data_IF_305205801239
#
_entry.id   IF_305205801239
#
_cell.length_a   1.000
_cell.length_b   1.000
_cell.length_c   1.000
_cell.angle_alpha   90.00
_cell.angle_beta   90.00
_cell.angle_gamma   90.00
#
_symmetry.space_group_name_H-M   'P 1'
#
loop_
_entity.id
_entity.type
_entity.pdbx_description
1 polymer ?
#
# COMPACT_ATOMS: atom_id res chain seq x y z
N UNK A 1 20.98 -12.13 17.78
CA UNK A 1 20.70 -11.23 16.76
C UNK A 1 19.71 -10.54 17.69
N UNK A 2 19.59 -9.01 17.80
CA UNK A 2 18.42 -8.91 18.82
C UNK A 2 17.35 -7.51 17.55
N UNK A 3 16.59 -7.68 18.15
CA UNK A 3 15.54 -6.31 17.60
C UNK A 3 15.78 -5.32 16.74
N UNK A 4 17.09 -4.47 17.63
CA UNK A 4 17.89 -3.61 17.27
C UNK A 4 18.92 -3.57 15.92
N UNK A 5 19.45 -5.04 15.92
CA UNK A 5 20.06 -5.23 14.85
C UNK A 5 18.95 -5.51 13.32
N UNK A 6 17.84 -6.08 13.65
CA UNK A 6 17.49 -5.96 12.74
C UNK A 6 16.66 -4.79 12.26
N UNK A 7 16.48 -3.90 13.16
CA UNK A 7 15.59 -2.58 12.50
C UNK A 7 16.95 -1.38 12.27
N UNK A 8 18.21 -1.75 12.49
CA UNK A 8 19.45 -1.66 12.09
C UNK A 8 19.64 -1.72 10.80
N UNK A 9 19.39 -2.89 10.44
CA UNK A 9 19.78 -3.69 8.92
C UNK A 9 18.85 -2.95 7.90
N UNK A 10 17.63 -3.01 8.40
CA UNK A 10 16.66 -2.58 7.61
C UNK A 10 16.42 -0.71 7.36
N UNK A 11 17.06 -0.57 7.77
CA UNK A 11 17.46 1.46 8.00
C UNK A 11 18.14 1.85 7.04
N UNK A 12 19.77 0.79 7.04
CA UNK A 12 20.70 0.54 6.54
C UNK A 12 20.21 0.28 5.20
N UNK A 13 19.04 -0.56 4.70
CA UNK A 13 18.98 -0.78 3.43
C UNK A 13 19.64 -2.03 3.43
N UNK A 14 20.04 -2.97 4.16
CA UNK A 14 21.12 -4.88 4.17
C UNK A 14 20.02 -5.64 3.86
N UNK A 15 19.39 -5.99 3.10
CA UNK A 15 18.79 -7.18 2.78
C UNK A 15 19.41 -8.44 3.27
N UNK A 16 20.21 -8.96 3.21
CA UNK A 16 20.77 -10.15 3.37
C UNK A 16 20.97 -10.03 4.78
N UNK A 17 21.62 -8.90 5.52
CA UNK A 17 21.44 -8.81 7.00
C UNK A 17 19.89 -8.91 7.76
N UNK A 18 18.93 -8.12 7.38
CA UNK A 18 17.42 -7.93 7.39
C UNK A 18 16.71 -9.41 7.81
N UNK A 19 17.05 -9.72 6.60
CA UNK A 19 16.28 -11.60 6.21
C UNK A 19 16.70 -12.34 7.14
N UNK A 20 18.08 -12.11 7.33
CA UNK A 20 19.09 -12.95 8.38
C UNK A 20 18.73 -12.73 10.00
N UNK A 21 18.42 -11.73 9.94
CA UNK A 21 18.03 -10.76 11.60
C UNK A 21 16.51 -11.96 12.03
N UNK A 22 15.59 -11.62 10.79
CA UNK A 22 14.66 -12.46 11.33
C UNK A 22 14.40 -13.39 11.23
N UNK A 23 15.25 -14.17 10.60
CA UNK A 23 15.12 -15.85 10.49
C UNK A 23 16.06 -16.35 12.04
N UNK A 24 17.04 -15.77 12.49
CA UNK A 24 17.65 -16.24 13.46
C UNK A 24 16.58 -15.88 15.06
N UNK A 25 15.63 -14.79 15.08
CA UNK A 25 15.15 -14.05 15.99
C UNK A 25 13.68 -15.06 15.95
N UNK A 26 13.30 -15.62 14.93
CA UNK A 26 12.19 -16.47 14.48
C UNK A 26 13.15 -17.58 15.35
N UNK A 27 13.59 -18.15 15.14
CA UNK A 27 14.53 -19.64 14.97
C UNK A 27 14.78 -19.79 16.25
N UNK A 28 15.24 -18.87 16.99
CA UNK A 28 15.61 -18.80 18.42
C UNK A 28 14.39 -18.85 19.15
N UNK A 29 13.32 -18.45 18.90
CA UNK A 29 11.97 -17.86 19.82
C UNK A 29 12.42 -16.78 20.59
N UNK A 30 13.27 -15.93 19.85
CA UNK A 30 14.08 -14.66 20.64
C UNK A 30 12.78 -13.57 21.11
N UNK A 31 11.87 -13.54 19.94
CA UNK A 31 11.32 -12.34 19.62
C UNK A 31 9.86 -13.15 19.03
N UNK A 32 8.41 -12.86 19.39
CA UNK A 32 7.59 -13.13 19.11
C UNK A 32 6.89 -12.86 17.51
N UNK A 33 6.80 -13.51 16.72
CA UNK A 33 6.90 -12.56 15.03
C UNK A 33 6.12 -11.08 14.77
N UNK A 34 5.22 -10.72 15.48
CA UNK A 34 4.54 -9.68 15.56
C UNK A 34 5.81 -8.77 15.94
N UNK A 35 6.67 -8.69 17.04
CA UNK A 35 7.79 -7.80 17.54
C UNK A 35 8.60 -7.73 16.10
N UNK A 36 8.48 -8.81 15.55
CA UNK A 36 9.81 -8.75 13.88
C UNK A 36 8.74 -7.72 13.11
N UNK A 37 7.58 -7.96 13.18
CA UNK A 37 6.71 -6.96 12.18
C UNK A 37 6.63 -5.80 12.29
N UNK A 38 6.88 -5.71 13.96
CA UNK A 38 6.74 -4.01 14.30
C UNK A 38 7.67 -3.42 14.40
N UNK A 39 9.12 -4.19 14.53
CA UNK A 39 10.48 -3.58 14.59
C UNK A 39 10.47 -2.79 12.71
N UNK A 40 10.09 -4.31 11.99
CA UNK A 40 10.35 -3.57 10.69
C UNK A 40 9.63 -2.26 9.94
N UNK A 41 8.38 -2.19 10.60
CA UNK A 41 7.61 -1.29 10.47
C UNK A 41 8.13 0.48 10.76
N UNK A 42 8.24 0.13 12.18
CA UNK A 42 8.89 1.48 13.21
C UNK A 42 10.57 1.93 11.65
N UNK A 43 11.08 0.52 11.71
CA UNK A 43 12.35 1.33 10.47
C UNK A 43 11.71 1.57 8.93
N UNK A 44 10.73 1.22 9.07
CA UNK A 44 10.43 1.92 7.56
C UNK A 44 9.89 3.46 7.71
N UNK A 45 9.52 3.12 8.94
CA UNK A 45 9.16 4.76 9.17
C UNK A 45 10.14 5.62 9.09
N UNK A 46 11.34 5.15 9.69
CA UNK A 46 12.82 5.75 10.05
C UNK A 46 13.43 6.54 8.32
N UNK A 47 13.43 5.24 7.59
CA UNK A 47 13.62 5.17 6.06
C UNK A 47 12.63 6.40 5.06
N UNK A 48 11.82 6.14 5.55
CA UNK A 48 10.55 7.35 4.80
C UNK A 48 11.16 8.80 5.40
N UNK A 49 11.14 9.02 6.73
CA UNK A 49 11.27 10.33 7.35
C UNK A 49 13.11 10.95 6.43
N UNK A 50 14.07 9.74 6.72
CA UNK A 50 15.23 9.68 5.84
C UNK A 50 14.96 10.53 4.36
N UNK A 51 14.23 9.61 3.42
CA UNK A 51 13.55 10.74 2.22
C UNK A 51 12.78 11.58 2.24
N UNK A 52 12.07 12.11 3.07
CA UNK A 52 11.81 13.05 3.19
C UNK A 52 12.54 14.43 3.61
N UNK A 53 13.36 13.74 4.05
CA UNK A 53 15.30 15.00 4.43
C UNK A 53 16.20 15.04 3.49
N UNK A 54 15.95 14.43 2.19
CA UNK A 54 16.70 14.10 1.74
C UNK A 54 18.02 13.10 0.97
N UNK A 55 17.77 12.72 2.25
CA UNK A 55 19.05 11.73 3.44
C UNK A 55 19.20 10.43 2.07
N UNK A 56 18.23 9.86 1.86
CA UNK A 56 17.99 8.88 1.43
C UNK A 56 17.11 9.38 -0.32
N UNK A 57 17.11 8.65 -1.26
CA UNK A 57 16.71 8.45 -2.87
C UNK A 57 15.26 7.33 -2.50
N UNK A 58 14.49 7.80 -3.83
CA UNK A 58 13.17 6.96 -3.92
C UNK A 58 13.47 5.33 -4.37
N UNK A 59 14.88 4.77 -4.81
CA UNK A 59 14.59 3.77 -4.45
C UNK A 59 15.40 3.01 -3.05
N UNK A 60 15.02 3.80 -1.88
CA UNK A 60 15.56 3.34 -0.72
C UNK A 60 14.29 2.64 -0.34
N UNK A 61 13.09 3.81 -0.66
CA UNK A 61 12.05 3.39 -0.22
C UNK A 61 11.40 1.80 -0.74
N UNK A 62 11.83 1.74 -1.99
CA UNK A 62 11.46 0.77 -3.23
C UNK A 62 11.91 -0.49 -2.51
N UNK A 63 13.27 -0.21 -2.04
CA UNK A 63 14.15 -1.31 -1.38
C UNK A 63 13.34 -1.65 -0.10
N UNK A 64 13.47 -0.92 0.82
CA UNK A 64 13.22 -1.12 2.19
C UNK A 64 11.41 -1.74 2.28
N UNK A 65 10.32 -1.42 0.81
CA UNK A 65 9.22 -1.84 1.25
C UNK A 65 9.90 -3.62 0.33
N UNK A 66 10.38 -3.96 -0.13
CA UNK A 66 10.99 -5.19 -0.49
C UNK A 66 11.51 -5.73 0.32
N UNK A 67 12.22 -5.67 0.58
CA UNK A 67 13.23 -5.68 1.97
C UNK A 67 12.01 -6.83 3.26
N UNK A 68 11.19 -5.79 3.52
CA UNK A 68 10.14 -5.68 4.73
C UNK A 68 9.13 -7.06 3.69
N UNK A 69 8.27 -6.67 2.56
CA UNK A 69 7.78 -7.95 1.74
C UNK A 69 8.41 -9.64 1.92
N UNK A 70 10.43 -9.42 2.09
CA UNK A 70 10.53 -10.90 2.33
C UNK A 70 10.07 -11.00 3.65
N UNK A 71 10.51 -10.14 4.85
CA UNK A 71 10.58 -10.11 6.02
C UNK A 71 9.12 -11.27 6.63
N UNK A 72 7.81 -10.30 5.98
CA UNK A 72 6.58 -10.47 6.20
C UNK A 72 6.44 -11.98 5.43
N UNK A 73 7.19 -12.08 4.66
CA UNK A 73 6.93 -13.85 3.91
C UNK A 73 7.66 -14.78 4.84
N UNK A 74 8.65 -14.57 5.02
CA UNK A 74 9.01 -15.55 6.50
C UNK A 74 8.54 -15.71 7.55
N UNK A 75 8.12 -14.68 7.92
CA UNK A 75 6.81 -14.49 9.78
C UNK A 75 5.58 -15.20 9.15
N UNK A 76 5.00 -14.61 8.20
CA UNK A 76 3.55 -15.00 8.06
C UNK A 76 3.80 -15.81 6.08
N UNK A 77 4.48 -16.81 6.16
CA UNK A 77 4.49 -17.67 4.67
C UNK A 77 2.72 -18.41 3.95
N UNK A 78 1.85 -18.30 4.48
CA UNK A 78 0.51 -18.51 4.50
C UNK A 78 -0.49 -17.88 4.65
N UNK A 79 -0.40 -16.54 5.46
CA UNK A 79 -1.27 -15.48 5.19
C UNK A 79 -0.90 -14.66 4.37
N UNK A 80 -2.56 -13.91 3.67
CA UNK A 80 -2.87 -12.92 3.46
C UNK A 80 -2.68 -11.98 4.50
N UNK A 81 -2.80 -10.75 4.46
CA UNK A 81 -2.47 -9.54 5.38
C UNK A 81 -3.34 -9.85 5.91
N UNK A 82 -3.42 -9.75 7.25
CA UNK A 82 -4.53 -9.89 8.34
C UNK A 82 -4.77 -8.38 8.66
N UNK A 83 -5.84 -8.16 8.40
CA UNK A 83 -6.49 -6.62 8.75
C UNK A 83 -6.37 -6.93 10.53
N UNK A 84 -5.50 -5.85 11.02
CA UNK A 84 -6.03 -5.62 12.07
C UNK A 84 -4.70 -5.16 13.02
N UNK A 85 -3.31 -5.49 13.22
CA UNK A 85 -2.36 -4.79 14.00
C UNK A 85 -1.59 -3.69 13.97
N UNK A 86 -2.03 -2.48 13.99
CA UNK A 86 -0.96 -1.11 13.94
C UNK A 86 -0.67 -0.88 12.12
N UNK A 87 -1.53 -1.40 11.64
CA UNK A 87 -1.08 -0.77 9.77
C UNK A 87 -1.45 0.38 9.79
N UNK A 88 -0.83 1.23 9.22
CA UNK A 88 -1.22 3.12 8.84
C UNK A 88 -2.80 2.37 8.04
N UNK A 89 -3.47 1.71 7.47
CA UNK A 89 -4.38 1.23 6.72
C UNK A 89 -4.30 -0.07 5.58
N UNK A 90 -5.47 -0.12 5.31
CA UNK A 90 -5.35 -1.28 3.97
C UNK A 90 -5.64 -0.77 3.39
N UNK A 91 -5.06 -0.75 1.76
CA UNK A 91 -4.88 -0.45 0.78
C UNK A 91 -5.37 -1.60 -0.44
N UNK A 92 -6.45 -1.99 -1.26
CA UNK A 92 -6.54 -2.28 -2.42
C UNK A 92 -6.23 -1.80 -3.49
N UNK A 93 -4.73 -1.74 -4.10
CA UNK A 93 -4.84 -1.46 -5.80
C UNK A 93 -4.44 -2.37 -6.77
N UNK A 94 -4.55 -1.58 -8.12
CA UNK A 94 -4.31 -2.06 -9.44
C UNK A 94 -4.41 -1.34 -10.19
N UNK A 95 -4.21 -1.79 -11.59
CA UNK A 95 -4.10 -0.92 -13.01
C UNK A 95 -5.44 -1.53 -13.26
N UNK A 96 -6.37 -0.56 -13.97
CA UNK A 96 -7.61 -1.17 -14.61
C UNK A 96 -7.87 -1.55 -15.91
N UNK A 97 -9.13 -2.21 -16.18
CA UNK A 97 -9.24 -3.23 -17.30
C UNK A 97 -8.62 -1.91 -18.34
N UNK A 98 -8.00 -3.23 -19.40
CA UNK A 98 -7.43 -2.56 -20.58
C UNK A 98 -6.09 -1.56 -20.63
N UNK A 99 -5.97 -1.33 -19.31
CA UNK A 99 -4.00 -0.96 -18.96
C UNK A 99 -2.84 -1.83 -18.42
N UNK A 100 -2.03 -2.40 -18.57
CA UNK A 100 -1.30 -2.56 -18.25
C UNK A 100 0.07 -1.81 -17.74
N UNK A 101 0.24 -0.88 -17.55
CA UNK A 101 1.45 -0.27 -16.97
C UNK A 101 1.23 -0.47 -15.54
N UNK A 102 2.43 -1.28 -14.74
CA UNK A 102 2.58 -1.17 -13.71
C UNK A 102 3.49 -0.60 -13.28
N UNK A 103 4.39 -0.14 -13.83
CA UNK A 103 5.84 0.51 -12.92
C UNK A 103 5.20 1.62 -11.93
N UNK A 104 4.59 2.81 -12.52
CA UNK A 104 3.77 3.55 -11.65
C UNK A 104 2.78 3.11 -10.07
N UNK A 105 2.17 1.79 -10.44
CA UNK A 105 1.84 0.90 -9.53
C UNK A 105 2.48 0.48 -8.72
N UNK A 106 3.56 -0.33 -8.98
CA UNK A 106 4.18 -1.34 -8.13
C UNK A 106 5.47 -0.02 -7.06
N UNK A 107 5.99 1.39 -8.07
CA UNK A 107 6.06 1.91 -7.05
C UNK A 107 5.61 2.76 -5.96
N UNK A 108 4.12 3.26 -6.29
CA UNK A 108 3.03 3.25 -5.18
C UNK A 108 2.84 2.20 -4.39
N UNK A 109 2.66 1.10 -4.66
CA UNK A 109 2.61 0.09 -3.67
C UNK A 109 3.67 -0.31 -2.76
N UNK A 110 5.29 -0.39 -3.06
CA UNK A 110 6.21 -0.30 -2.25
C UNK A 110 6.61 0.82 -1.49
N UNK A 111 6.23 2.13 -1.93
CA UNK A 111 5.56 3.26 -0.96
C UNK A 111 4.86 3.06 -0.14
N UNK A 112 3.64 3.15 -0.25
CA UNK A 112 2.79 2.40 0.74
C UNK A 112 2.99 1.46 2.29
N UNK A 113 3.72 0.48 1.55
CA UNK A 113 4.12 -0.68 2.26
C UNK A 113 5.42 -0.28 3.54
N UNK A 114 6.60 0.47 2.17
CA UNK A 114 7.45 1.56 3.48
C UNK A 114 6.83 2.32 4.35
N UNK A 115 5.74 2.79 4.60
CA UNK A 115 4.36 3.80 5.23
C UNK A 115 3.73 3.34 5.81
N UNK A 116 3.65 1.98 5.82
CA UNK A 116 2.98 0.61 7.19
C UNK A 116 1.78 0.49 7.00
N UNK A 117 1.62 0.66 5.57
CA UNK A 117 0.60 0.27 4.91
C UNK A 117 0.53 -1.49 4.59
N UNK A 118 -0.71 -2.14 4.50
CA UNK A 118 -1.35 -2.93 4.02
C UNK A 118 -1.53 -3.06 2.75
N UNK A 119 -1.05 -3.57 1.55
CA UNK A 119 -1.43 -3.49 0.01
C UNK A 119 -1.30 -4.97 -0.27
N UNK A 120 -3.04 -5.12 -0.66
CA UNK A 120 -3.49 -6.15 -1.42
C UNK A 120 -3.80 -5.43 -3.09
N UNK A 121 -2.45 -6.02 -3.72
CA UNK A 121 -2.45 -5.62 -4.82
C UNK A 121 -2.72 -7.16 -6.15
N UNK A 122 -3.99 -6.48 -6.91
CA UNK A 122 -4.51 -6.96 -7.79
C UNK A 122 -3.87 -7.05 -9.35
N UNK A 123 -2.64 -6.54 -9.57
CA UNK A 123 -1.81 -6.48 -10.68
C UNK A 123 -2.49 -5.13 -11.63
N UNK A 124 -2.66 -5.73 -12.73
CA UNK A 124 -2.82 -5.20 -13.91
C UNK A 124 -4.37 -5.72 -14.71
N UNK A 125 -4.72 -5.19 -15.44
CA UNK A 125 -6.06 -5.55 -16.72
C UNK A 125 -7.27 -5.41 -15.24
N UNK A 126 -7.26 -4.85 -14.52
CA UNK A 126 -8.23 -5.45 -13.44
C UNK A 126 -9.53 -4.81 -13.81
N UNK A 127 -10.89 -5.72 -13.58
CA UNK A 127 -12.02 -5.68 -13.94
C UNK A 127 -12.74 -4.50 -12.60
N UNK A 128 -13.81 -3.91 -12.84
CA UNK A 128 -14.46 -3.19 -12.05
C UNK A 128 -14.93 -4.52 -10.96
N UNK A 129 -15.34 -5.22 -11.83
CA UNK A 129 -16.36 -6.24 -10.72
C UNK A 129 -15.05 -7.12 -9.23
N UNK A 130 -13.90 -7.43 -9.83
CA UNK A 130 -12.50 -8.01 -8.91
C UNK A 130 -12.02 -6.81 -8.10
N UNK A 131 -12.19 -5.16 -8.84
CA UNK A 131 -12.61 -4.38 -7.51
C UNK A 131 -13.37 -4.68 -6.27
N UNK A 132 -14.83 -4.64 -6.86
CA UNK A 132 -15.76 -4.59 -5.62
C UNK A 132 -15.76 -6.00 -5.16
N UNK A 133 -15.09 -7.07 -5.73
CA UNK A 133 -15.11 -8.32 -4.91
C UNK A 133 -14.09 -8.33 -3.88
N UNK A 134 -12.83 -7.85 -4.47
CA UNK A 134 -11.71 -7.64 -3.18
C UNK A 134 -11.90 -6.91 -1.91
N UNK A 135 -13.01 -5.30 -2.58
CA UNK A 135 -13.29 -4.62 -1.52
C UNK A 135 -14.18 -5.63 -0.43
N UNK A 136 -15.29 -6.31 -1.07
CA UNK A 136 -15.95 -7.01 0.34
C UNK A 136 -15.05 -7.71 0.81
N UNK A 137 -13.99 -8.38 0.39
CA UNK A 137 -13.39 -9.42 0.80
C UNK A 137 -12.48 -8.57 2.69
N UNK A 138 -11.56 -8.26 1.75
CA UNK A 138 -10.75 -7.11 2.58
C UNK A 138 -11.04 -5.75 3.15
N UNK A 139 -12.52 -5.30 2.98
CA UNK A 139 -12.81 -4.16 3.73
C UNK A 139 -11.65 -2.94 3.85
N UNK A 140 -11.01 -2.42 2.84
CA UNK A 140 -10.30 -1.40 2.76
C UNK A 140 -10.03 -0.07 3.05
N UNK A 141 -9.25 0.69 3.28
CA UNK A 141 -9.50 1.92 4.10
C UNK A 141 -9.28 2.77 2.88
N UNK A 142 -8.61 2.19 1.97
CA UNK A 142 -8.81 3.21 0.82
C UNK A 142 -8.67 2.40 -0.71
N UNK A 143 -8.94 3.06 -1.22
CA UNK A 143 -9.12 2.01 -3.20
C UNK A 143 -8.35 2.80 -3.76
N UNK A 144 -6.95 2.33 -4.43
CA UNK A 144 -6.42 2.76 -5.89
C UNK A 144 -6.41 2.00 -6.67
N UNK A 145 -6.67 3.08 -8.15
CA UNK A 145 -7.17 2.71 -9.27
C UNK A 145 -5.71 3.52 -10.09
N UNK A 146 -5.02 2.55 -11.08
CA UNK A 146 -3.82 3.03 -11.56
C UNK A 146 -4.34 2.98 -13.11
N UNK A 147 -3.67 4.19 -14.18
CA UNK A 147 -4.64 3.98 -15.37
C UNK A 147 -3.03 4.62 -15.94
N UNK A 148 -2.18 4.75 -17.27
CA UNK A 148 -1.83 5.28 -17.93
C UNK A 148 -2.27 5.85 -19.01
N UNK A 149 -3.04 5.42 -20.11
CA UNK A 149 -3.79 5.98 -21.30
C UNK A 149 -4.86 5.70 -21.18
N UNK A 150 -5.17 6.99 -22.23
CA UNK A 150 -6.51 7.96 -22.11
C UNK A 150 -8.14 6.30 -22.11
N UNK A 151 -7.76 5.90 -22.36
CA UNK A 151 -8.53 4.20 -22.93
C UNK A 151 -8.96 3.92 -21.15
N UNK A 152 -7.99 3.92 -20.28
CA UNK A 152 -7.95 3.77 -18.94
C UNK A 152 -9.05 4.58 -18.07
N UNK A 153 -9.52 5.66 -18.38
CA UNK A 153 -10.09 6.65 -17.56
C UNK A 153 -11.86 6.33 -18.13
N UNK A 154 -11.96 5.77 -18.85
CA UNK A 154 -13.36 4.88 -19.13
C UNK A 154 -13.55 3.84 -18.09
N UNK A 155 -12.65 3.30 -17.79
CA UNK A 155 -12.43 1.76 -16.32
C UNK A 155 -12.18 2.62 -15.29
N UNK A 156 -11.67 3.17 -15.20
CA UNK A 156 -11.60 3.84 -13.97
C UNK A 156 -12.99 4.09 -13.31
N UNK A 157 -13.52 5.08 -14.53
CA UNK A 157 -14.97 5.67 -14.60
C UNK A 157 -15.81 4.69 -13.77
N UNK A 158 -15.88 3.67 -14.88
CA UNK A 158 -16.63 2.35 -14.82
C UNK A 158 -16.43 1.90 -13.15
N UNK A 159 -15.17 1.36 -12.74
CA UNK A 159 -14.56 1.09 -11.25
C UNK A 159 -15.61 1.91 -10.03
N UNK A 160 -15.15 2.91 -10.20
CA UNK A 160 -16.00 4.09 -9.68
C UNK A 160 -17.19 4.24 -9.11
N UNK A 161 -17.67 4.24 -10.47
CA UNK A 161 -19.25 4.11 -10.33
C UNK A 161 -20.01 2.72 -9.77
N UNK A 162 -19.56 1.76 -9.75
CA UNK A 162 -19.70 -0.02 -9.13
C UNK A 162 -19.68 0.59 -8.11
N UNK A 163 -18.57 0.94 -7.47
CA UNK A 163 -18.11 1.08 -6.08
C UNK A 163 -18.90 1.71 -4.95
N UNK A 164 -19.12 2.79 -6.15
CA UNK A 164 -20.47 4.07 -5.22
C UNK A 164 -21.82 3.41 -4.88
N UNK A 165 -22.02 2.69 -6.58
CA UNK A 165 -23.65 2.31 -6.47
C UNK A 165 -23.47 1.10 -5.57
N UNK A 166 -22.58 0.48 -4.69
CA UNK A 166 -22.93 -0.82 -3.91
C UNK A 166 -22.51 -0.49 -2.67
N UNK A 167 -22.55 0.80 -2.10
CA UNK A 167 -22.26 1.55 -0.92
C UNK A 167 -23.17 0.67 0.01
N UNK A 168 -24.29 0.72 -0.45
CA UNK A 168 -25.77 0.01 0.52
C UNK A 168 -24.90 -1.42 0.81
N UNK A 169 -24.66 -1.94 0.32
CA UNK A 169 -24.73 -3.56 0.26
C UNK A 169 -23.17 -4.06 0.69
N UNK A 170 -22.09 -2.98 0.70
CA UNK A 170 -20.93 -2.75 1.30
C UNK A 170 -21.25 -2.56 2.66
N UNK A 171 -22.28 -1.68 2.99
CA UNK A 171 -22.40 -1.32 4.54
C UNK A 171 -21.06 0.23 4.56
N UNK A 172 -20.71 0.16 4.03
CA UNK A 172 -19.29 1.67 3.63
C UNK A 172 -18.77 1.76 2.35
N UNK A 173 -18.21 2.98 2.71
CA UNK A 173 -17.93 3.26 0.82
C UNK A 173 -16.16 4.16 1.44
N UNK A 174 -15.25 3.12 0.64
CA UNK A 174 -13.89 3.44 0.83
C UNK A 174 -13.47 4.46 -0.18
N UNK A 175 -12.61 5.73 0.35
CA UNK A 175 -12.40 6.98 -0.66
C UNK A 175 -11.17 6.11 -1.67
N UNK A 176 -11.81 7.02 -2.61
CA UNK A 176 -11.05 6.14 -4.14
C UNK A 176 -10.27 7.10 -4.50
N UNK A 177 -8.77 6.70 -4.88
CA UNK A 177 -7.65 7.86 -5.22
C UNK A 177 -7.17 7.24 -6.75
N UNK A 178 -7.21 7.45 -7.89
CA UNK A 178 -7.00 7.51 -8.90
C UNK A 178 -5.64 7.95 -9.25
N UNK A 179 -4.46 7.21 -9.51
CA UNK A 179 -3.24 7.23 -10.28
C UNK A 179 -2.56 7.24 -11.50
N UNK A 180 -1.72 7.98 -11.98
CA UNK A 180 -0.68 7.33 -12.75
C UNK A 180 -0.36 8.87 -13.32
N UNK A 181 0.46 8.86 -14.76
CA UNK A 181 1.81 9.80 -14.62
C UNK A 181 0.49 11.04 -16.03
N UNK A 182 -0.55 10.95 -16.68
CA UNK A 182 -1.14 11.65 -17.10
C UNK A 182 -2.48 12.12 -16.39
N UNK A 183 -2.81 11.45 -14.93
CA UNK A 183 -3.81 11.44 -14.34
C UNK A 183 -3.88 13.08 -13.80
N UNK A 184 -4.28 14.04 -13.72
CA UNK A 184 -4.96 14.98 -13.09
C UNK A 184 -6.65 15.46 -12.14
N UNK A 185 -6.90 16.96 -12.43
CA UNK A 185 -7.78 16.89 -10.98
C UNK A 185 -8.75 17.04 -11.87
N UNK A 186 -9.22 17.17 -13.47
CA UNK A 186 -10.06 17.20 -14.98
C UNK A 186 -10.31 15.62 -14.56
N UNK A 187 -9.36 14.72 -14.79
CA UNK A 187 -9.55 13.40 -14.98
C UNK A 187 -10.44 12.35 -13.71
N UNK A 188 -9.71 12.99 -12.49
CA UNK A 188 -10.23 13.04 -11.50
C UNK A 188 -11.91 13.44 -10.91
N UNK A 189 -11.95 14.42 -11.28
CA UNK A 189 -13.58 14.87 -11.47
C UNK A 189 -14.37 13.68 -12.73
N UNK A 190 -13.73 14.31 -13.87
CA UNK A 190 -14.19 12.73 -14.95
C UNK A 190 -14.89 11.23 -14.35
N UNK A 191 -13.92 10.54 -13.61
CA UNK A 191 -13.91 9.54 -13.29
C UNK A 191 -15.27 9.32 -11.73
N UNK A 192 -14.96 10.64 -11.39
CA UNK A 192 -16.23 10.98 -9.78
C UNK A 192 -15.00 10.22 -8.64
N UNK A 193 -13.84 9.75 -8.83
CA UNK A 193 -12.84 9.76 -7.65
C UNK A 193 -13.13 10.63 -6.74
N UNK A 194 -12.14 10.25 -5.02
CA UNK A 194 -12.11 11.18 -4.38
C UNK A 194 -11.36 12.24 -3.86
N UNK A 195 -10.17 12.01 -4.74
CA UNK A 195 -8.90 11.86 -4.94
C UNK A 195 -7.75 11.34 -5.61
N UNK A 196 -6.20 12.25 -6.10
CA UNK A 196 -5.51 11.75 -7.36
C UNK A 196 -4.37 12.54 -6.88
N UNK A 197 -3.61 11.04 -7.41
CA UNK A 197 -1.97 11.79 -7.42
C UNK A 197 -1.37 10.83 -8.99
N UNK A 198 -0.32 11.80 -9.31
CA UNK A 198 0.50 11.94 -10.26
C UNK A 198 1.99 11.39 -9.44
N UNK A 199 2.21 11.06 -8.57
CA UNK A 199 3.03 10.95 -7.97
C UNK A 199 3.19 10.19 -6.30
N UNK A 200 3.96 8.98 -6.50
CA UNK A 200 3.87 8.25 -5.18
C UNK A 200 3.80 8.04 -4.11
N UNK A 201 4.52 9.22 -3.63
CA UNK A 201 4.89 9.72 -2.49
C UNK A 201 3.91 10.65 -1.47
N UNK A 202 3.49 11.30 -2.66
CA UNK A 202 2.14 12.38 -2.42
C UNK A 202 0.89 11.52 -2.71
N UNK A 203 0.44 10.39 -3.27
CA UNK A 203 -0.22 9.27 -2.90
C UNK A 203 -0.51 8.86 -1.60
N UNK A 204 1.27 9.00 -1.08
CA UNK A 204 0.80 8.19 0.02
C UNK A 204 -0.06 8.56 1.02
N UNK A 205 0.67 10.38 1.53
CA UNK A 205 0.09 11.05 1.93
C UNK A 205 -1.28 11.64 1.71
N UNK A 206 -1.80 11.46 0.66
CA UNK A 206 -3.12 11.21 0.89
C UNK A 206 -3.60 10.28 1.22
N UNK A 207 -3.62 8.82 1.04
CA UNK A 207 -4.21 7.73 2.06
C UNK A 207 -3.65 8.16 3.68
N UNK A 208 -2.60 8.48 4.04
CA UNK A 208 -2.93 8.88 5.26
C UNK A 208 -3.76 9.67 5.56
N UNK A 209 -4.05 10.68 4.99
CA UNK A 209 -5.32 12.02 5.26
C UNK A 209 -6.60 10.75 5.51
N UNK A 210 -6.77 10.35 4.08
CA UNK A 210 -8.02 9.64 4.20
C UNK A 210 -8.15 8.79 4.98
N UNK A 211 -7.26 7.97 6.15
CA UNK A 211 -7.54 6.75 7.10
C UNK A 211 -7.57 7.70 8.19
N UNK A 212 -6.71 8.94 8.72
CA UNK A 212 -7.39 9.55 9.81
C UNK A 212 -8.43 10.25 9.82
N UNK A 213 -9.24 10.63 8.59
CA UNK A 213 -10.47 11.02 8.47
C UNK A 213 -10.95 10.32 9.22
N UNK A 214 -10.85 9.00 8.36
CA UNK A 214 -12.22 7.93 8.99
C UNK A 214 -12.51 7.44 10.20
N UNK A 215 -10.67 7.53 10.43
CA UNK A 215 -11.17 7.46 12.57
C UNK A 215 -11.71 8.22 12.98
N UNK A 216 -11.68 9.82 12.51
CA UNK A 216 -12.52 11.12 12.94
C UNK A 216 -13.91 10.76 13.18
N UNK A 217 -14.12 10.11 12.00
CA UNK A 217 -15.19 10.39 11.97
C UNK A 217 -16.89 9.03 11.98
N UNK A 218 -15.74 8.08 12.52
CA UNK A 218 -16.26 6.31 13.14
C UNK A 218 -16.76 6.32 14.62
N UNK A 219 -16.62 7.57 15.00
CA UNK A 219 -18.00 7.49 16.80
C UNK A 219 -19.63 7.30 16.30
#
# INVERSE_FOLDING_TARGET
MTLEDLRIALIELDEKRTVRSAQELLAGGEAPPQSILSTCQNALRVVGERYERQEYYLSALIMAGEIFTRVLKLVEPDTEPVPGERSSGTVVLGTVAGDIHDIGKNMFASSLRAYGFTVIDLGVDVSPQRFLEEIRRHRPDVVGLSGLIVRAFESMKAAVTLIKDNKSELGYRPPIVVGGAIIDSRICQYCGADSWSADAIEGVRICERLVASRAAHGT
#
